data_IF_386457752146
#
_entry.id   IF_386457752146
#
_cell.length_a   1.000
_cell.length_b   1.000
_cell.length_c   1.000
_cell.angle_alpha   90.00
_cell.angle_beta   90.00
_cell.angle_gamma   90.00
#
_symmetry.space_group_name_H-M   'P 1'
#
loop_
_entity.id
_entity.type
_entity.pdbx_description
1 polymer ?
#
# COMPACT_ATOMS: atom_id res chain seq x y z
N UNK A 1 17.65 -44.79 5.97
CA UNK A 1 17.14 -45.40 7.26
C UNK A 1 17.59 -44.97 8.67
N UNK A 2 18.83 -43.69 8.30
CA UNK A 2 18.78 -42.89 9.03
C UNK A 2 18.30 -41.84 9.13
N UNK A 3 18.32 -41.31 8.22
CA UNK A 3 17.25 -40.03 8.58
C UNK A 3 16.34 -39.43 8.01
N UNK A 4 15.51 -40.79 7.73
CA UNK A 4 14.18 -41.07 8.05
C UNK A 4 13.83 -40.64 9.46
N UNK A 5 14.49 -41.27 10.16
CA UNK A 5 14.27 -41.07 11.74
C UNK A 5 14.21 -39.87 12.56
N UNK A 6 15.57 -38.98 11.92
CA UNK A 6 16.03 -37.77 12.28
C UNK A 6 15.11 -36.69 11.90
N UNK A 7 14.38 -37.23 10.39
CA UNK A 7 13.35 -36.02 10.10
C UNK A 7 12.14 -35.80 11.12
N UNK A 8 11.81 -36.84 11.62
CA UNK A 8 10.87 -37.65 12.24
C UNK A 8 10.96 -37.17 13.63
N UNK A 9 12.21 -37.66 13.95
CA UNK A 9 12.57 -36.86 15.49
C UNK A 9 12.22 -34.88 15.28
N UNK A 10 12.88 -34.87 14.54
CA UNK A 10 12.57 -33.04 14.34
C UNK A 10 11.27 -32.47 14.01
N UNK A 11 10.21 -33.15 13.13
CA UNK A 11 8.38 -32.98 13.50
C UNK A 11 8.51 -33.10 14.60
N UNK A 12 8.82 -34.20 15.46
CA UNK A 12 8.54 -34.13 16.58
C UNK A 12 8.30 -33.43 17.91
N UNK A 13 10.13 -32.85 17.63
CA UNK A 13 10.66 -31.45 18.27
C UNK A 13 10.12 -29.98 17.75
N UNK A 14 9.69 -30.09 16.85
CA UNK A 14 9.25 -28.71 16.17
C UNK A 14 7.29 -28.50 16.61
N UNK A 15 6.94 -29.66 16.99
CA UNK A 15 5.30 -30.07 17.96
C UNK A 15 5.42 -29.63 19.01
N UNK A 16 6.74 -29.58 19.99
CA UNK A 16 6.95 -29.64 21.35
C UNK A 16 7.06 -28.12 21.83
N UNK A 17 5.36 -27.97 21.88
CA UNK A 17 5.32 -26.77 22.91
C UNK A 17 6.03 -26.05 23.38
N UNK A 18 5.82 -24.55 22.70
CA UNK A 18 6.50 -23.51 24.16
C UNK A 18 5.95 -23.80 25.38
N UNK A 19 6.61 -24.09 26.56
CA UNK A 19 6.25 -24.45 27.83
C UNK A 19 4.99 -22.89 28.52
N UNK A 20 3.92 -23.58 28.53
CA UNK A 20 2.99 -23.10 29.59
C UNK A 20 3.02 -21.66 30.18
N UNK A 21 3.12 -20.68 28.56
CA UNK A 21 2.93 -19.07 29.07
C UNK A 21 1.45 -19.26 30.08
N UNK A 22 0.96 -18.94 30.37
CA UNK A 22 -0.48 -18.83 31.28
C UNK A 22 -0.52 -17.47 31.24
N UNK A 23 -0.87 -17.76 29.84
CA UNK A 23 -2.05 -16.34 29.47
C UNK A 23 -3.42 -17.11 29.14
N UNK A 24 -4.76 -17.02 29.48
CA UNK A 24 -5.71 -17.79 29.54
C UNK A 24 -6.30 -17.92 27.94
N UNK A 25 -5.39 -16.56 26.65
CA UNK A 25 -5.99 -16.79 25.40
C UNK A 25 -4.63 -17.64 24.85
N UNK A 26 -3.70 -17.90 25.49
CA UNK A 26 -2.80 -18.70 24.22
C UNK A 26 -3.33 -20.18 24.24
N UNK A 27 -4.13 -20.18 22.87
CA UNK A 27 -4.66 -21.60 22.62
C UNK A 27 -3.84 -22.60 22.60
N UNK A 28 -3.60 -23.68 23.14
CA UNK A 28 -2.09 -24.57 22.27
C UNK A 28 -2.93 -25.75 20.98
N UNK A 29 -1.36 -25.62 20.67
CA UNK A 29 -2.04 -26.69 19.26
C UNK A 29 -2.87 -27.61 19.66
N UNK A 30 -3.59 -27.98 18.22
CA UNK A 30 -4.88 -28.85 18.60
C UNK A 30 -4.57 -30.38 18.56
N UNK A 31 -4.23 -30.96 19.60
CA UNK A 31 -3.59 -32.22 19.29
C UNK A 31 -4.13 -33.23 18.81
N UNK A 32 -5.79 -33.02 18.49
CA UNK A 32 -6.28 -34.15 17.71
C UNK A 32 -6.44 -34.53 15.98
N UNK A 33 -4.96 -33.14 15.50
CA UNK A 33 -5.16 -33.17 14.08
C UNK A 33 -3.23 -33.45 13.82
N UNK A 34 -3.40 -33.74 15.34
CA UNK A 34 -1.30 -33.58 15.51
C UNK A 34 -1.02 -35.56 14.39
N UNK A 35 -1.70 -36.25 14.07
CA UNK A 35 -1.95 -37.22 13.64
C UNK A 35 -2.61 -37.83 12.33
N UNK A 36 -2.91 -36.34 12.15
CA UNK A 36 -3.86 -36.65 10.50
C UNK A 36 -2.65 -36.21 9.49
N UNK A 37 -2.81 -36.53 8.10
CA UNK A 37 -2.20 -36.38 7.03
C UNK A 37 -2.03 -34.99 6.86
N UNK A 38 -0.97 -34.61 6.34
CA UNK A 38 -1.28 -32.95 5.83
C UNK A 38 -2.34 -32.72 4.77
N UNK A 39 -3.05 -31.55 4.31
CA UNK A 39 -4.10 -32.09 3.46
C UNK A 39 -3.14 -30.72 2.58
N UNK A 40 -3.57 -31.00 0.98
CA UNK A 40 -2.78 -30.46 0.18
C UNK A 40 -3.19 -28.77 0.02
N UNK A 41 -1.67 -28.16 -0.08
CA UNK A 41 -2.18 -26.46 -0.14
C UNK A 41 -3.46 -25.99 -0.57
N UNK A 42 -3.68 -26.59 -2.10
CA UNK A 42 -5.20 -26.06 -2.43
C UNK A 42 -6.33 -26.11 -2.20
N UNK A 43 -6.37 -27.57 -1.68
CA UNK A 43 -7.65 -27.85 -0.89
C UNK A 43 -7.63 -27.29 0.64
N UNK A 44 -6.46 -26.65 1.14
CA UNK A 44 -6.63 -26.12 2.05
C UNK A 44 -7.08 -24.56 2.11
N UNK A 45 -6.82 -23.89 0.88
CA UNK A 45 -7.31 -22.87 0.47
C UNK A 45 -8.47 -22.72 -0.01
N UNK A 46 -9.81 -23.44 -0.53
CA UNK A 46 -10.74 -23.65 -0.66
C UNK A 46 -12.03 -23.06 0.07
N UNK A 47 -11.64 -23.01 1.46
CA UNK A 47 -12.61 -22.74 2.22
C UNK A 47 -11.95 -20.60 2.10
N UNK A 48 -11.16 -20.22 1.39
CA UNK A 48 -10.90 -18.90 1.43
C UNK A 48 -10.82 -18.08 0.00
N UNK A 49 -11.40 -19.10 -1.25
CA UNK A 49 -11.88 -18.93 -2.37
C UNK A 49 -13.10 -17.57 -2.65
N UNK A 50 -14.27 -17.38 -1.46
CA UNK A 50 -15.17 -16.49 -1.47
C UNK A 50 -14.26 -15.32 -0.71
N UNK A 51 -13.29 -15.15 0.01
CA UNK A 51 -12.69 -14.11 1.02
C UNK A 51 -11.75 -13.50 -0.40
N UNK A 52 -11.15 -14.27 -0.45
CA UNK A 52 -9.40 -14.05 -1.25
C UNK A 52 -9.50 -14.03 -2.83
N UNK A 53 -9.52 -12.63 -3.52
CA UNK A 53 -9.68 -12.72 -4.73
C UNK A 53 -8.60 -13.52 -5.39
N UNK A 54 -8.80 -14.71 -6.11
CA UNK A 54 -7.76 -15.08 -7.07
C UNK A 54 -6.73 -16.00 -5.96
N UNK A 55 -6.95 -16.11 -5.23
CA UNK A 55 -6.01 -17.20 -3.69
C UNK A 55 -5.61 -18.17 -4.69
N UNK A 56 -6.10 -19.02 -5.89
CA UNK A 56 -6.01 -19.96 -6.23
C UNK A 56 -4.82 -20.02 -7.06
N UNK A 57 -4.60 -18.55 -7.89
CA UNK A 57 -3.99 -18.36 -8.77
C UNK A 57 -2.53 -17.89 -8.25
N UNK A 58 -2.45 -17.32 -6.83
CA UNK A 58 -1.53 -17.24 -6.14
C UNK A 58 -0.81 -18.56 -5.43
N UNK A 59 -1.77 -19.60 -5.30
CA UNK A 59 -1.67 -20.95 -4.81
C UNK A 59 -1.02 -21.72 -5.83
N UNK A 60 -1.21 -21.80 -6.75
CA UNK A 60 0.17 -21.88 -8.08
C UNK A 60 0.99 -21.36 -8.33
N UNK A 61 1.04 -20.06 -8.65
CA UNK A 61 3.00 -19.35 -8.46
C UNK A 61 3.56 -19.67 -7.24
N UNK A 62 3.21 -19.87 -6.07
CA UNK A 62 3.85 -20.72 -4.87
C UNK A 62 4.23 -21.88 -5.43
N UNK A 63 3.60 -22.84 -5.44
CA UNK A 63 3.60 -24.28 -5.55
C UNK A 63 5.13 -24.40 -6.97
N UNK A 64 4.70 -23.25 -8.11
CA UNK A 64 5.67 -23.20 -9.19
C UNK A 64 7.24 -22.16 -8.63
N UNK A 65 7.43 -21.85 -7.38
CA UNK A 65 8.39 -21.02 -7.16
C UNK A 65 9.18 -21.79 -6.44
N UNK A 66 8.37 -23.23 -5.85
CA UNK A 66 9.03 -23.84 -4.88
C UNK A 66 9.75 -25.06 -6.04
N UNK A 67 10.99 -25.00 -5.05
CA UNK A 67 11.45 -26.79 -5.60
C UNK A 67 10.72 -27.79 -4.68
N UNK A 68 10.77 -28.20 -6.18
CA UNK A 68 9.85 -30.03 -5.69
C UNK A 68 10.86 -30.90 -4.38
N UNK A 69 12.34 -30.85 -4.35
CA UNK A 69 12.66 -31.39 -2.96
C UNK A 69 13.70 -29.92 -2.47
N UNK A 70 12.75 -29.46 -1.44
CA UNK A 70 13.27 -28.49 -0.26
C UNK A 70 14.72 -29.09 0.42
N UNK A 71 15.54 -28.45 0.86
CA UNK A 71 16.66 -28.91 1.40
C UNK A 71 16.85 -29.36 3.16
N UNK A 72 15.23 -28.23 3.49
CA UNK A 72 15.22 -28.14 4.53
C UNK A 72 13.80 -28.97 5.27
N UNK A 73 13.87 -30.09 4.81
CA UNK A 73 13.32 -31.14 5.18
C UNK A 73 11.77 -31.06 5.49
N UNK A 74 10.71 -29.84 4.94
CA UNK A 74 9.84 -29.61 4.02
C UNK A 74 8.92 -30.54 3.19
N UNK A 75 7.49 -30.67 2.94
CA UNK A 75 7.29 -30.79 1.97
C UNK A 75 7.05 -29.88 1.26
N UNK A 76 6.88 -30.20 0.00
CA UNK A 76 6.96 -29.18 -0.80
C UNK A 76 5.57 -27.85 -0.93
N UNK A 77 4.45 -28.35 -0.56
CA UNK A 77 3.13 -28.14 -0.12
C UNK A 77 3.62 -27.24 1.11
N UNK A 78 4.10 -27.28 2.11
CA UNK A 78 4.91 -26.64 3.00
C UNK A 78 5.51 -25.54 2.87
N UNK A 79 6.02 -25.56 1.81
CA UNK A 79 7.20 -25.00 1.67
C UNK A 79 6.46 -23.75 0.84
N UNK A 80 5.86 -23.87 0.16
CA UNK A 80 4.85 -23.38 -0.87
C UNK A 80 3.61 -22.46 0.02
N UNK A 81 3.07 -23.09 1.10
CA UNK A 81 2.29 -22.53 2.13
C UNK A 81 3.56 -21.39 2.65
N UNK A 82 4.26 -21.55 3.17
CA UNK A 82 5.30 -20.79 3.41
C UNK A 82 5.60 -19.20 2.50
N UNK A 83 5.49 -19.97 1.26
CA UNK A 83 6.13 -18.59 0.31
C UNK A 83 4.77 -18.13 -0.14
N UNK A 84 3.55 -18.61 -0.14
CA UNK A 84 2.43 -17.92 -0.54
C UNK A 84 1.83 -16.87 1.11
N UNK A 85 2.89 -17.23 1.46
CA UNK A 85 2.56 -15.87 3.31
C UNK A 85 3.14 -15.04 2.97
N UNK A 86 4.63 -15.34 2.39
CA UNK A 86 5.69 -14.48 1.98
C UNK A 86 5.87 -13.53 0.16
N UNK A 87 5.08 -14.04 0.01
CA UNK A 87 5.44 -13.32 -1.30
C UNK A 87 4.59 -12.01 -1.44
N UNK A 88 4.82 -10.99 -2.50
CA UNK A 88 3.99 -9.69 -2.45
C UNK A 88 2.77 -10.33 -3.76
N UNK A 89 1.57 -9.86 -3.24
CA UNK A 89 0.17 -9.81 -3.37
C UNK A 89 0.41 -8.25 -4.68
N UNK A 90 -0.35 -8.36 -5.63
CA UNK A 90 -0.76 -7.11 -6.60
C UNK A 90 -1.79 -6.64 -5.59
N UNK A 91 -1.19 -5.43 -5.39
CA UNK A 91 -2.45 -4.42 -4.75
C UNK A 91 -3.96 -4.06 -5.64
N UNK A 92 -3.87 -4.86 -6.74
CA UNK A 92 -4.93 -4.17 -7.54
C UNK A 92 -6.77 -4.21 -6.86
N UNK A 93 -6.66 -5.44 -6.12
CA UNK A 93 -7.74 -5.44 -5.43
C UNK A 93 -7.49 -4.94 -3.82
N UNK A 94 -7.89 -3.91 -3.40
CA UNK A 94 -8.10 -2.85 -2.33
C UNK A 94 -8.78 -3.96 -0.99
N UNK A 95 -9.57 -4.80 -1.68
CA UNK A 95 -10.23 -5.86 -0.59
C UNK A 95 -10.09 -7.03 -0.02
N UNK A 96 -8.55 -7.27 -0.34
CA UNK A 96 -8.46 -9.23 -0.20
C UNK A 96 -7.35 -9.14 0.24
N UNK A 97 -6.31 -7.87 0.94
CA UNK A 97 -5.27 -8.33 1.63
C UNK A 97 -5.55 -8.28 3.02
N UNK A 98 -4.93 -9.61 3.32
CA UNK A 98 -5.36 -9.82 4.92
C UNK A 98 -4.75 -8.22 5.50
N UNK A 99 -3.46 -7.66 5.34
CA UNK A 99 -3.09 -6.45 5.67
C UNK A 99 -3.95 -4.92 4.99
N UNK A 100 -4.67 -4.39 5.45
CA UNK A 100 -4.82 -3.42 4.76
C UNK A 100 -3.55 -2.06 4.28
N UNK A 101 -3.21 -2.23 3.07
CA UNK A 101 -2.05 -0.95 3.23
C UNK A 101 -2.69 0.37 3.28
N UNK A 102 -2.72 1.02 4.12
CA UNK A 102 -3.51 2.48 5.07
C UNK A 102 -2.39 3.32 3.85
N UNK A 103 -3.58 3.76 2.51
CA UNK A 103 -3.17 4.72 1.18
C UNK A 103 -3.08 5.73 2.01
N UNK A 104 -2.21 6.21 2.58
CA UNK A 104 -2.37 7.65 3.61
C UNK A 104 -2.30 8.84 2.55
N UNK A 105 -1.78 8.71 1.43
CA UNK A 105 -1.34 9.82 0.09
C UNK A 105 -2.86 10.55 -0.25
N UNK A 106 -3.70 9.76 -0.45
CA UNK A 106 -4.87 10.46 -1.29
C UNK A 106 -5.21 11.96 -0.78
N UNK A 107 -5.33 12.35 0.36
CA UNK A 107 -5.86 13.53 0.95
C UNK A 107 -4.96 14.69 0.58
N UNK A 108 -3.78 14.29 0.57
CA UNK A 108 -2.27 15.18 0.60
C UNK A 108 -2.23 15.93 -0.64
N UNK A 109 -2.05 15.07 -1.90
CA UNK A 109 -1.82 15.02 -3.22
C UNK A 109 -2.96 15.70 -4.01
N UNK A 110 -4.14 15.61 -3.51
CA UNK A 110 -5.32 16.94 -3.63
C UNK A 110 -5.11 18.07 -3.42
N UNK A 111 -4.28 17.95 -2.06
CA UNK A 111 -4.43 19.73 -1.84
C UNK A 111 -3.43 20.13 -2.02
N UNK A 112 -1.93 19.43 -2.67
CA UNK A 112 -0.86 20.11 -2.80
C UNK A 112 -0.53 21.31 -3.66
N UNK A 113 -1.98 21.25 -4.65
CA UNK A 113 -2.06 22.88 -5.26
C UNK A 113 -2.90 23.24 -4.98
N UNK A 114 -3.83 23.50 -4.26
CA UNK A 114 -4.26 24.25 -3.48
C UNK A 114 -3.81 25.79 -2.69
N UNK A 115 -3.00 24.57 -1.65
CA UNK A 115 -2.69 25.27 -0.54
C UNK A 115 -1.61 26.90 -1.69
N UNK A 116 -0.86 26.48 -2.45
CA UNK A 116 -0.09 27.89 -3.31
C UNK A 116 -0.45 28.54 -3.88
N UNK A 117 -1.89 27.86 -4.61
CA UNK A 117 -2.88 28.79 -5.80
C UNK A 117 -3.45 29.69 -4.47
N UNK A 118 -3.90 29.12 -3.25
CA UNK A 118 -4.87 29.92 -2.72
C UNK A 118 -3.63 31.08 -1.70
N UNK A 119 -2.38 31.31 -1.77
CA UNK A 119 -1.49 32.18 -1.40
C UNK A 119 -1.13 33.50 -2.34
N UNK A 120 -0.94 32.77 -3.29
CA UNK A 120 -1.08 33.85 -4.57
C UNK A 120 -2.28 34.36 -5.04
N UNK A 121 -3.34 34.02 -5.19
CA UNK A 121 -4.81 34.65 -4.87
C UNK A 121 -4.71 35.82 -3.92
N UNK A 122 -4.39 35.11 -2.96
CA UNK A 122 -4.17 36.44 -1.73
C UNK A 122 -3.37 37.78 -2.18
N UNK A 123 -2.19 37.83 -2.24
CA UNK A 123 -1.13 38.39 -2.33
C UNK A 123 -1.82 39.27 -3.69
N UNK A 124 -2.78 38.36 -4.96
CA UNK A 124 -2.84 39.41 -6.00
C UNK A 124 -4.05 40.13 -5.32
N UNK A 125 -4.88 40.23 -4.12
CA UNK A 125 -5.68 40.52 -3.89
C UNK A 125 -5.65 42.03 -3.26
N UNK A 126 -4.56 41.69 -2.43
CA UNK A 126 -3.61 42.53 -1.14
C UNK A 126 -2.61 43.46 -2.31
N UNK A 127 -2.27 42.84 -3.15
CA UNK A 127 -1.57 44.28 -4.56
C UNK A 127 -2.70 45.49 -5.03
N UNK A 128 -3.72 44.86 -5.50
CA UNK A 128 -4.69 45.65 -6.29
C UNK A 128 -5.09 46.52 -5.46
N UNK A 129 -5.51 45.83 -3.66
CA UNK A 129 -6.36 47.15 -2.84
C UNK A 129 -5.38 47.85 -2.16
N UNK A 130 -3.93 47.25 -2.52
CA UNK A 130 -2.82 48.36 -1.99
C UNK A 130 -2.52 49.53 -3.55
N UNK A 131 -2.76 48.67 -4.06
CA UNK A 131 -2.57 49.41 -5.50
C UNK A 131 -3.58 50.87 -5.92
N UNK A 132 -4.41 50.11 -5.42
CA UNK A 132 -6.05 51.47 -5.16
C UNK A 132 -6.09 52.44 -4.30
N UNK A 133 -5.32 52.26 -3.21
CA UNK A 133 -5.14 52.83 -1.94
C UNK A 133 -3.95 54.02 -1.82
N UNK A 134 -3.19 53.15 -2.49
CA UNK A 134 -2.00 54.32 -2.71
C UNK A 134 -2.01 55.19 -4.10
N UNK A 135 -2.35 54.63 -4.81
CA UNK A 135 -2.17 54.90 -6.64
C UNK A 135 -2.91 56.06 -6.59
N UNK A 136 -4.13 56.43 -6.09
CA UNK A 136 -4.72 57.47 -6.07
C UNK A 136 -4.14 58.69 -4.89
N UNK A 137 -2.82 58.27 -4.60
CA UNK A 137 -2.16 59.19 -3.60
C UNK A 137 -0.59 59.39 -4.12
N UNK A 138 -0.31 59.27 -5.52
CA UNK A 138 1.15 59.15 -5.95
C UNK A 138 1.01 60.35 -7.37
N UNK A 139 1.22 61.41 -6.61
CA UNK A 139 1.45 62.62 -8.07
C UNK A 139 0.45 62.29 -9.11
N UNK A 140 -0.50 63.54 -9.32
CA UNK A 140 -1.12 64.35 -10.65
C UNK A 140 0.36 64.97 -10.75
N UNK A 141 0.43 64.15 -12.28
CA UNK A 141 0.91 65.16 -13.29
C UNK A 141 1.91 63.80 -14.28
N UNK A 142 2.31 62.75 -14.55
CA UNK A 142 2.89 61.98 -15.09
C UNK A 142 2.39 60.59 -15.15
N UNK A 143 1.56 60.23 -14.96
CA UNK A 143 0.47 58.58 -15.46
C UNK A 143 -0.38 58.63 -16.57
N UNK A 144 -1.19 60.50 -16.59
CA UNK A 144 -1.59 60.09 -17.50
C UNK A 144 -1.26 60.79 -19.01
N UNK A 145 -0.09 60.31 -18.81
CA UNK A 145 0.71 60.64 -20.42
C UNK A 145 1.42 59.20 -21.05
N UNK A 146 1.31 58.22 -20.20
CA UNK A 146 1.46 56.64 -20.74
C UNK A 146 0.42 56.14 -21.27
N UNK A 147 -0.46 56.30 -20.82
CA UNK A 147 -1.87 55.81 -20.82
C UNK A 147 -2.25 56.60 -22.43
N UNK A 148 -2.61 57.73 -22.76
CA UNK A 148 -3.17 58.46 -24.04
C UNK A 148 -1.79 58.50 -24.82
N UNK A 149 -0.77 57.72 -24.49
CA UNK A 149 0.18 57.83 -25.75
C UNK A 149 -0.04 56.45 -26.58
N UNK A 150 -0.09 55.39 -25.69
CA UNK A 150 -0.33 53.72 -25.45
C UNK A 150 -1.58 54.09 -26.48
N UNK A 151 -2.77 54.40 -26.40
CA UNK A 151 -3.92 54.13 -26.56
C UNK A 151 -3.87 55.07 -28.46
N UNK A 152 -3.33 56.44 -28.16
CA UNK A 152 -3.37 56.98 -29.74
C UNK A 152 -2.29 56.23 -30.49
N UNK A 153 -1.35 55.21 -30.48
CA UNK A 153 -0.52 54.87 -30.93
C UNK A 153 -1.35 53.81 -31.61
N UNK A 154 -2.25 52.70 -30.80
CA UNK A 154 -2.88 51.81 -31.29
C UNK A 154 -3.80 52.20 -31.84
N UNK A 155 -4.35 52.95 -31.97
CA UNK A 155 -5.96 53.45 -32.82
C UNK A 155 -5.48 54.21 -34.07
N UNK A 156 -4.61 54.62 -34.72
CA UNK A 156 -3.93 55.17 -35.60
C UNK A 156 -3.18 54.33 -36.74
N UNK A 157 -4.43 53.35 -37.15
CA UNK A 157 -4.28 52.43 -38.49
C UNK A 157 -5.23 52.34 -39.31
N UNK A 158 -5.96 52.66 -40.03
CA UNK A 158 -7.38 52.80 -40.19
C UNK A 158 -7.19 53.66 -41.16
#
# INVERSE_FOLDING_TARGET
MSEDIELQVRRENARLVIPDSQDPQTVGPIIGYAQEPLLPLADACTPLIPIIFNILVYVSIALENTPDDPSDGLTSDESASIYLYTMEWNDGHRSACLYPKKNKRHWYNKKRFIIPISLLAAMVIVAVVVGAAFGTRSTNNASGMYFDLLFNLMTTDG
#
